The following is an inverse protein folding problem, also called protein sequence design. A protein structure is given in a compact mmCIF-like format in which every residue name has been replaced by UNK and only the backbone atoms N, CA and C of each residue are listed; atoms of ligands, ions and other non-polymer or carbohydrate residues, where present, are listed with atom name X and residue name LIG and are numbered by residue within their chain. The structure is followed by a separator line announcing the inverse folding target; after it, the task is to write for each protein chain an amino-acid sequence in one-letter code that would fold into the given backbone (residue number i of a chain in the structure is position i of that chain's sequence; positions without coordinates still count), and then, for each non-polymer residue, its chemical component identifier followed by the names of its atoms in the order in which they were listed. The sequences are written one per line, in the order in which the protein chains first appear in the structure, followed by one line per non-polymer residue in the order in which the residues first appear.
data_IF_495892834908
#
_entry.id   IF_495892834908
#
_cell.length_a   1.000
_cell.length_b   1.000
_cell.length_c   1.000
_cell.angle_alpha   90.00
_cell.angle_beta   90.00
_cell.angle_gamma   90.00
#
_symmetry.space_group_name_H-M   'P 1'
#
loop_
_entity.id
_entity.type
_entity.pdbx_description
1 polymer ?
#
# COMPACT_ATOMS: atom_id res chain seq x y z
N UNK A 1 2.70 12.11 22.30
CA UNK A 1 2.49 10.99 21.37
C UNK A 1 2.34 11.51 20.14
N UNK A 2 3.96 10.78 19.32
CA UNK A 2 4.07 10.98 17.83
C UNK A 2 4.00 9.30 16.86
N UNK A 3 2.68 9.19 16.17
CA UNK A 3 2.52 8.00 15.58
C UNK A 3 2.71 8.14 13.89
N UNK A 4 2.93 7.10 13.74
CA UNK A 4 2.82 6.86 12.06
C UNK A 4 2.53 5.80 11.67
N UNK A 5 1.09 5.74 10.70
CA UNK A 5 0.43 4.72 10.53
C UNK A 5 0.44 4.25 8.98
N UNK A 6 1.31 4.63 8.64
CA UNK A 6 1.81 4.38 6.48
C UNK A 6 3.44 4.64 6.77
N UNK A 7 4.20 3.52 6.75
CA UNK A 7 4.99 3.63 5.84
C UNK A 7 6.15 2.27 5.45
N UNK A 8 6.49 2.48 5.08
CA UNK A 8 6.97 0.74 3.85
C UNK A 8 8.83 0.76 4.45
N UNK A 9 8.84 -0.49 3.95
CA UNK A 9 10.59 -0.75 3.84
C UNK A 9 10.77 -1.88 2.58
N UNK A 10 11.87 -2.19 2.87
CA UNK A 10 12.61 -3.02 2.05
C UNK A 10 11.50 -4.43 1.61
N UNK A 11 10.87 -4.31 2.05
CA UNK A 11 9.71 -5.56 1.58
C UNK A 11 8.84 -5.45 0.75
N UNK A 12 8.81 -4.25 0.20
CA UNK A 12 8.28 -3.75 -0.40
C UNK A 12 9.36 -2.85 -1.74
N UNK A 13 8.78 -1.58 -1.31
CA UNK A 13 9.38 -0.17 -2.29
C UNK A 13 10.03 0.90 -1.40
N UNK A 14 9.79 0.59 0.18
CA UNK A 14 10.79 1.24 1.15
C UNK A 14 12.36 1.14 0.79
N UNK A 15 13.26 2.53 1.22
CA UNK A 15 14.19 1.83 1.26
C UNK A 15 15.04 1.60 2.09
N UNK A 16 14.86 1.48 3.72
CA UNK A 16 15.25 0.50 4.72
C UNK A 16 14.61 -0.58 5.19
N UNK A 17 15.50 -1.26 6.06
CA UNK A 17 14.85 -2.85 6.46
C UNK A 17 14.25 -2.26 7.48
N UNK A 18 13.13 -3.20 7.92
CA UNK A 18 12.41 -3.55 8.57
C UNK A 18 13.40 -2.79 10.38
N UNK A 19 14.11 -3.24 10.10
CA UNK A 19 14.66 -2.63 11.88
C UNK A 19 15.62 -1.28 11.73
N UNK A 20 16.15 -0.94 10.50
CA UNK A 20 16.49 0.43 10.45
C UNK A 20 15.35 1.34 10.42
N UNK A 21 14.11 1.13 9.56
CA UNK A 21 12.86 1.94 9.87
C UNK A 21 12.64 2.00 11.08
N UNK A 22 12.50 1.43 12.11
CA UNK A 22 12.26 0.92 13.53
C UNK A 22 13.45 2.20 14.64
N UNK A 23 14.50 1.66 13.94
CA UNK A 23 15.71 2.71 14.45
C UNK A 23 15.55 4.42 14.25
N UNK A 24 15.12 4.50 12.55
CA UNK A 24 14.79 6.12 12.70
C UNK A 24 13.40 6.36 13.45
N UNK A 25 12.65 5.50 13.14
CA UNK A 25 11.20 6.09 13.99
C UNK A 25 11.92 6.24 15.42
N UNK A 26 12.51 5.71 16.00
CA UNK A 26 12.52 6.01 17.79
C UNK A 26 13.48 7.49 17.80
N UNK A 27 14.46 7.73 16.73
CA UNK A 27 15.05 8.57 16.57
C UNK A 27 14.46 9.88 16.65
N UNK A 28 13.63 9.47 15.91
CA UNK A 28 12.65 10.87 15.04
C UNK A 28 11.14 11.07 16.19
N UNK A 29 11.33 10.28 17.39
CA UNK A 29 10.36 10.14 18.58
C UNK A 29 8.97 9.69 18.49
N UNK A 30 8.85 8.17 17.15
CA UNK A 30 7.55 8.13 17.03
C UNK A 30 7.21 7.09 18.26
N UNK A 31 6.12 7.19 18.55
CA UNK A 31 6.24 6.00 19.40
C UNK A 31 5.17 4.72 18.93
N UNK A 32 4.77 4.85 17.80
CA UNK A 32 3.28 3.67 17.30
C UNK A 32 3.90 4.39 15.61
N UNK A 33 4.16 2.69 15.11
CA UNK A 33 4.79 2.69 13.67
C UNK A 33 3.58 1.58 12.88
N UNK A 34 3.44 2.16 12.11
CA UNK A 34 2.37 0.70 11.40
C UNK A 34 3.39 0.10 9.97
N UNK A 35 3.84 -0.71 9.63
CA UNK A 35 4.41 -1.40 8.94
C UNK A 35 2.99 -1.74 7.97
N UNK A 36 3.06 -1.01 6.60
CA UNK A 36 2.56 -1.34 5.42
C UNK A 36 2.82 -1.07 4.41
N UNK A 37 3.99 -2.37 3.83
CA UNK A 37 5.02 -2.56 2.86
C UNK A 37 3.70 -3.36 1.85
N UNK A 38 3.90 -3.00 0.28
CA UNK A 38 2.81 -2.67 -0.57
C UNK A 38 2.63 -4.64 -1.04
N UNK A 39 1.52 -5.13 -0.92
CA UNK A 39 1.18 -6.44 -1.09
C UNK A 39 2.05 -7.73 -0.40
N UNK A 40 2.58 -7.05 0.68
CA UNK A 40 3.20 -7.89 1.39
C UNK A 40 3.81 -7.81 2.76
N UNK A 41 3.67 -8.58 3.58
CA UNK A 41 3.81 -8.85 5.13
C UNK A 41 5.29 -9.01 5.84
N UNK A 42 6.31 -8.99 4.96
CA UNK A 42 7.57 -10.13 5.20
C UNK A 42 8.28 -9.34 5.90
N UNK A 43 8.40 -8.05 6.18
CA UNK A 43 9.00 -6.76 6.90
C UNK A 43 8.39 -7.04 8.59
N UNK A 44 7.36 -7.72 8.62
CA UNK A 44 6.38 -7.22 10.00
C UNK A 44 7.05 -7.77 10.99
N UNK A 45 7.55 -8.91 10.80
CA UNK A 45 7.96 -10.08 12.35
C UNK A 45 8.95 -9.64 12.97
N UNK A 46 10.07 -9.02 11.44
CA UNK A 46 11.43 -8.16 11.60
C UNK A 46 11.19 -6.92 12.99
N UNK A 47 10.26 -6.33 12.13
CA UNK A 47 10.05 -4.56 12.84
C UNK A 47 9.08 -4.82 14.04
N UNK A 48 8.32 -5.97 14.25
CA UNK A 48 7.90 -5.89 15.46
C UNK A 48 8.84 -6.25 16.67
N UNK A 49 9.89 -7.96 16.29
CA UNK A 49 10.96 -7.69 16.92
C UNK A 49 11.69 -6.43 16.89
N UNK A 50 12.34 -5.55 16.09
CA UNK A 50 12.77 -4.33 16.77
C UNK A 50 12.25 -2.77 17.29
N UNK A 51 10.96 -2.96 17.22
CA UNK A 51 10.15 -2.25 18.17
C UNK A 51 9.85 -2.86 19.66
N UNK A 52 10.31 -3.83 19.98
CA UNK A 52 9.99 -4.35 21.49
C UNK A 52 11.09 -3.92 22.00
N UNK A 53 12.62 -3.77 21.14
CA UNK A 53 13.69 -3.46 22.04
C UNK A 53 14.17 -2.36 21.98
N UNK A 54 13.04 -1.63 20.92
CA UNK A 54 13.40 -0.12 20.93
C UNK A 54 12.63 0.89 21.49
N UNK A 55 11.27 0.17 22.18
CA UNK A 55 10.07 0.87 22.79
C UNK A 55 9.09 1.46 21.76
N UNK A 56 9.23 1.14 20.41
CA UNK A 56 8.21 1.44 19.63
C UNK A 56 7.47 0.61 19.49
N UNK A 57 6.59 0.77 19.49
CA UNK A 57 5.36 -0.24 19.37
C UNK A 57 4.96 -0.02 17.96
N UNK A 58 5.01 -1.16 17.32
CA UNK A 58 4.70 -2.18 16.11
C UNK A 58 3.44 -2.65 15.43
N UNK A 59 2.60 -1.89 14.77
CA UNK A 59 1.95 -2.66 14.28
C UNK A 59 1.26 -3.46 13.04
N UNK A 60 1.36 -4.42 12.74
CA UNK A 60 0.88 -5.40 11.81
C UNK A 60 -0.04 -4.98 11.26
N UNK A 61 0.74 -4.47 9.59
CA UNK A 61 -0.36 -3.97 8.34
C UNK A 61 0.41 -4.51 7.21
N UNK A 62 -0.43 -4.05 6.33
CA UNK A 62 -0.73 -4.56 4.74
C UNK A 62 -0.87 -2.62 4.07
N UNK A 63 -0.47 -2.72 2.59
CA UNK A 63 -0.89 -1.66 2.20
C UNK A 63 -1.42 -2.92 0.65
N UNK A 64 -3.08 -3.13 0.51
CA UNK A 64 -3.27 -3.85 -0.85
C UNK A 64 -3.55 -2.69 -1.90
N UNK A 65 -2.68 -3.60 -3.10
CA UNK A 65 -2.83 -2.58 -4.03
C UNK A 65 -4.30 -3.21 -5.13
N UNK A 66 -4.92 -2.31 -5.27
CA UNK A 66 -6.36 -2.55 -6.10
C UNK A 66 -6.20 -1.65 -7.54
N UNK A 67 -7.06 -2.68 -8.55
CA UNK A 67 -7.19 -1.87 -10.05
C UNK A 67 -8.59 -0.98 -9.89
N UNK A 68 -8.80 0.05 -10.48
CA UNK A 68 -10.08 0.66 -10.93
C UNK A 68 -9.67 0.71 -12.41
N UNK A 69 -11.38 1.38 -12.80
CA UNK A 69 -10.83 1.25 -14.26
C UNK A 69 -9.90 2.61 -14.70
N UNK A 70 -9.95 4.25 -13.53
CA UNK A 70 -9.48 5.15 -13.78
C UNK A 70 -7.97 5.14 -12.99
N UNK A 71 -7.47 4.01 -12.60
CA UNK A 71 -6.22 4.31 -11.98
C UNK A 71 -5.63 2.71 -11.12
N UNK A 72 -4.97 3.02 -9.84
CA UNK A 72 -5.07 2.69 -8.81
C UNK A 72 -5.57 2.67 -7.25
N UNK A 73 -5.94 2.06 -6.40
CA UNK A 73 -6.67 2.83 -5.35
C UNK A 73 -5.78 1.89 -4.47
N UNK A 74 -5.25 2.23 -3.77
CA UNK A 74 -4.84 1.38 -2.37
C UNK A 74 -6.22 1.05 -0.84
N UNK A 75 -5.47 0.25 -0.27
CA UNK A 75 -6.48 -0.74 0.83
C UNK A 75 -5.10 -0.81 2.07
N UNK A 76 -5.36 -0.08 3.16
CA UNK A 76 -4.77 -0.49 4.53
C UNK A 76 -5.06 -1.49 5.28
N UNK A 77 -4.64 -2.07 5.52
CA UNK A 77 -5.28 -3.39 6.75
C UNK A 77 -4.05 -3.34 7.84
N UNK A 78 -4.91 -3.04 9.20
CA UNK A 78 -4.18 -2.64 10.30
C UNK A 78 -4.66 -3.87 10.86
N UNK A 79 -3.97 -4.49 12.36
CA UNK A 79 -4.36 -5.63 12.97
C UNK A 79 -4.15 -6.95 12.70
N UNK A 80 -3.53 -7.16 11.20
CA UNK A 80 -4.16 -8.44 10.67
C UNK A 80 -3.43 -9.15 11.28
N UNK A 81 -3.99 -10.38 11.07
CA UNK A 81 -3.35 -12.01 10.95
C UNK A 81 -2.30 -12.42 9.98
N UNK A 82 -1.11 -11.57 9.89
CA UNK A 82 -0.46 -11.77 8.55
C UNK A 82 -0.01 -13.21 8.67
N UNK A 83 0.16 -13.77 9.97
CA UNK A 83 0.34 -15.66 9.35
C UNK A 83 -0.09 -16.68 9.28
N UNK A 84 -1.51 -16.03 8.19
CA UNK A 84 -2.59 -16.83 7.97
C UNK A 84 -2.25 -17.65 6.48
N UNK A 85 -1.95 -19.06 6.21
CA UNK A 85 -0.97 -18.94 5.25
C UNK A 85 -2.07 -18.90 3.69
N UNK A 86 -3.40 -19.08 3.85
CA UNK A 86 -4.18 -17.98 3.05
C UNK A 86 -3.75 -16.64 2.34
N UNK A 87 -3.40 -16.03 3.43
CA UNK A 87 -3.33 -14.57 2.99
C UNK A 87 -2.26 -14.34 2.76
N UNK A 88 -1.02 -15.59 2.98
CA UNK A 88 0.81 -15.42 2.26
C UNK A 88 0.40 -15.25 0.75
N UNK A 89 -0.13 -17.15 0.53
CA UNK A 89 -0.69 -17.08 -0.52
C UNK A 89 -1.38 -15.95 -1.01
N UNK A 90 -2.33 -15.42 -1.21
CA UNK A 90 -2.93 -14.44 -1.84
C UNK A 90 -2.24 -13.37 -1.90
N UNK A 91 -1.29 -12.62 -1.12
CA UNK A 91 -0.17 -11.63 -1.18
C UNK A 91 0.67 -11.71 -2.33
N UNK A 92 1.20 -13.20 -2.39
CA UNK A 92 2.51 -13.55 -3.79
C UNK A 92 1.91 -13.83 -4.81
N UNK A 93 0.07 -14.20 -4.74
CA UNK A 93 0.10 -14.13 -5.69
C UNK A 93 0.22 -12.99 -6.56
N UNK A 94 -0.48 -11.61 -5.89
CA UNK A 94 -0.09 -10.61 -6.33
C UNK A 94 1.04 -10.10 -6.79
N UNK A 95 1.87 -10.22 -6.02
CA UNK A 95 3.46 -9.53 -6.09
C UNK A 95 4.15 -9.78 -7.52
N UNK A 96 3.68 -11.88 -7.46
CA UNK A 96 4.22 -11.92 -8.82
C UNK A 96 2.98 -11.92 -9.93
N UNK A 97 2.24 -11.87 -9.92
CA UNK A 97 1.55 -10.92 -10.74
C UNK A 97 1.89 -9.75 -11.59
N UNK A 98 2.10 -9.23 -10.72
CA UNK A 98 3.17 -7.83 -11.41
C UNK A 98 4.01 -8.34 -11.99
N UNK A 99 5.16 -9.43 -11.40
CA UNK A 99 6.37 -9.75 -12.09
C UNK A 99 6.35 -10.57 -13.18
N UNK A 100 5.23 -11.02 -13.50
CA UNK A 100 5.07 -12.37 -14.43
C UNK A 100 4.21 -11.30 -15.49
N UNK A 101 3.63 -10.39 -15.02
CA UNK A 101 3.07 -9.72 -16.32
C UNK A 101 4.20 -9.20 -17.13
N UNK A 102 4.84 -8.55 -16.48
CA UNK A 102 5.94 -7.62 -17.32
C UNK A 102 6.90 -8.28 -17.95
N UNK A 103 7.47 -9.47 -17.16
CA UNK A 103 7.94 -10.67 -18.11
C UNK A 103 7.58 -10.74 -19.33
N UNK A 104 5.81 -11.21 -19.39
CA UNK A 104 5.47 -11.76 -20.68
C UNK A 104 5.29 -10.74 -21.33
N UNK A 105 4.94 -9.45 -20.90
CA UNK A 105 5.16 -7.63 -22.02
C UNK A 105 6.27 -7.36 -22.39
N UNK A 106 7.63 -7.98 -22.04
CA UNK A 106 8.77 -7.92 -22.59
C UNK A 106 8.58 -8.94 -23.39
N UNK A 107 8.35 -10.25 -23.34
CA UNK A 107 8.65 -11.32 -24.27
C UNK A 107 7.97 -10.93 -25.46
N UNK A 108 6.23 -10.49 -25.20
CA UNK A 108 6.00 -9.73 -26.48
C UNK A 108 6.51 -8.75 -27.58
N UNK A 109 6.26 -7.79 -26.77
CA UNK A 109 7.44 -6.56 -27.00
C UNK A 109 8.76 -7.33 -28.44
N UNK A 110 9.45 -8.11 -27.37
CA UNK A 110 10.60 -8.57 -28.55
C UNK A 110 9.86 -9.60 -29.76
N UNK A 111 8.90 -10.28 -29.47
CA UNK A 111 8.24 -10.98 -30.67
C UNK A 111 7.69 -10.05 -31.25
N UNK A 112 7.75 -8.85 -31.57
CA UNK A 112 7.40 -7.78 -32.29
C UNK A 112 8.17 -6.48 -32.84
N UNK A 113 9.95 -7.33 -32.53
CA UNK A 113 10.93 -6.95 -32.97
C UNK A 113 10.94 -5.37 -32.07
N UNK A 114 11.07 -5.02 -31.32
CA UNK A 114 10.85 -4.02 -30.35
C UNK A 114 12.08 -4.72 -29.20
N UNK A 115 13.23 -4.48 -29.21
CA UNK A 115 14.04 -4.62 -28.17
C UNK A 115 13.80 -3.78 -26.96
N UNK A 116 13.41 -5.07 -25.63
CA UNK A 116 13.70 -4.67 -24.28
C UNK A 116 14.04 -6.01 -23.68
N UNK A 117 14.82 -5.45 -22.61
CA UNK A 117 15.71 -6.24 -21.84
C UNK A 117 14.65 -6.25 -20.41
N UNK A 118 14.25 -7.56 -20.07
CA UNK A 118 13.48 -7.71 -18.77
C UNK A 118 14.60 -7.34 -17.45
N UNK A 119 15.74 -7.64 -17.52
CA UNK A 119 16.65 -7.18 -16.61
C UNK A 119 16.93 -5.56 -16.15
N UNK A 120 16.77 -5.23 -17.01
CA UNK A 120 16.47 -3.40 -16.79
C UNK A 120 15.42 -2.99 -16.74
N UNK A 121 14.26 -3.70 -17.14
CA UNK A 121 13.03 -3.45 -16.22
C UNK A 121 12.40 -3.26 -14.69
N UNK A 122 13.25 -4.47 -14.53
CA UNK A 122 13.25 -4.64 -13.31
C UNK A 122 14.59 -4.14 -12.73
N UNK A 123 15.54 -3.52 -12.76
CA UNK A 123 16.42 -2.45 -12.42
C UNK A 123 16.08 -1.27 -12.39
N UNK A 124 14.96 -0.55 -13.11
CA UNK A 124 14.50 0.17 -13.30
C UNK A 124 12.97 0.47 -12.13
N UNK A 125 12.91 -0.69 -12.02
CA UNK A 125 11.95 -0.47 -10.23
C UNK A 125 12.20 -0.74 -9.54
N UNK A 126 12.41 0.04 -8.47
CA UNK A 126 13.14 0.16 -7.20
C UNK A 126 11.78 -0.05 -6.27
N UNK A 127 11.72 -1.64 -6.47
CA UNK A 127 10.86 -1.94 -5.73
C UNK A 127 9.57 -2.58 -6.15
N UNK A 128 8.40 -2.90 -6.77
CA UNK A 128 7.00 -3.84 -7.58
C UNK A 128 7.60 -3.29 -9.09
N UNK A 129 7.37 -4.40 -9.24
CA UNK A 129 7.79 -3.75 -11.20
C UNK A 129 6.02 -3.65 -11.74
N UNK A 130 6.32 -3.16 -12.61
CA UNK A 130 4.59 -2.09 -12.97
C UNK A 130 4.60 -1.70 -14.94
N UNK A 131 3.78 -1.54 -14.95
CA UNK A 131 4.11 -1.11 -16.80
C UNK A 131 4.33 0.00 -17.20
N UNK A 132 4.49 1.47 -16.62
CA UNK A 132 5.37 2.10 -16.16
C UNK A 132 7.09 2.11 -16.37
N UNK A 133 7.74 1.09 -15.79
CA UNK A 133 8.60 0.61 -15.72
C UNK A 133 9.21 -0.43 -17.15
N UNK A 134 8.01 -0.79 -17.91
CA UNK A 134 8.23 -1.11 -19.15
C UNK A 134 8.30 -0.15 -19.94
N UNK A 135 7.55 0.90 -19.85
CA UNK A 135 7.17 2.03 -20.50
C UNK A 135 9.21 2.77 -20.52
N UNK A 136 9.35 2.86 -19.15
CA UNK A 136 10.76 3.70 -19.36
C UNK A 136 11.93 2.70 -19.73
N UNK A 137 12.00 1.33 -19.60
CA UNK A 137 13.02 0.70 -20.81
C UNK A 137 12.51 0.63 -22.30
N UNK A 138 11.43 0.54 -22.81
CA UNK A 138 10.91 1.14 -24.08
C UNK A 138 11.98 2.51 -24.04
N UNK A 139 11.66 3.66 -23.79
CA UNK A 139 12.00 4.66 -23.91
C UNK A 139 13.58 4.83 -23.76
N UNK A 140 14.19 3.87 -22.80
CA UNK A 140 15.55 3.96 -22.55
C UNK A 140 16.30 3.19 -24.11
N UNK A 141 15.66 1.75 -24.26
CA UNK A 141 15.71 1.34 -25.77
C UNK A 141 15.36 2.05 -26.72
N UNK A 142 15.39 3.34 -26.81
CA UNK A 142 14.87 3.99 -28.16
C UNK A 142 14.03 3.60 -29.21
N UNK A 143 12.83 2.33 -28.29
CA UNK A 143 12.09 2.13 -29.03
C UNK A 143 10.77 3.12 -29.03
N UNK A 144 10.78 3.68 -28.39
CA UNK A 144 9.37 4.68 -28.02
C UNK A 144 9.88 5.99 -27.64
N UNK A 145 8.79 7.12 -27.69
CA UNK A 145 9.74 8.40 -27.58
C UNK A 145 9.08 9.26 -26.55
N UNK A 146 8.53 8.14 -26.14
CA UNK A 146 7.83 9.04 -24.79
C UNK A 146 6.81 7.57 -24.27
N UNK A 147 6.86 7.80 -22.85
CA UNK A 147 6.01 6.95 -21.89
C UNK A 147 4.39 6.43 -22.88
N UNK A 148 4.15 8.02 -22.55
CA UNK A 148 2.49 8.10 -22.86
C UNK A 148 2.55 7.04 -24.46
N UNK A 149 3.67 7.45 -25.51
CA UNK A 149 3.41 6.60 -26.65
C UNK A 149 3.30 5.27 -26.38
N UNK A 150 4.20 4.65 -25.48
CA UNK A 150 4.74 3.41 -25.11
C UNK A 150 2.91 2.77 -24.68
N UNK A 151 2.30 3.59 -23.69
CA UNK A 151 1.45 2.92 -23.53
C UNK A 151 0.08 2.92 -24.98
N UNK A 152 0.05 4.17 -25.36
CA UNK A 152 -1.00 4.32 -26.79
C UNK A 152 -0.77 3.11 -27.75
N UNK A 153 0.15 2.76 -27.90
CA UNK A 153 0.67 1.75 -29.08
C UNK A 153 1.17 0.58 -28.45
N UNK A 154 1.39 -0.26 -27.76
CA UNK A 154 1.87 -1.39 -27.49
C UNK A 154 1.49 -1.53 -25.97
N UNK A 155 1.57 -1.13 -24.94
CA UNK A 155 1.22 -1.46 -23.55
C UNK A 155 0.12 -1.52 -22.97
N UNK A 156 -0.88 -0.60 -23.23
CA UNK A 156 -2.31 0.11 -22.64
C UNK A 156 -3.21 -1.23 -23.13
N UNK A 157 -4.54 -1.36 -22.44
CA UNK A 157 -5.00 -2.19 -22.24
C UNK A 157 -5.39 -2.81 -23.90
N UNK A 158 -5.96 -2.12 -24.59
CA UNK A 158 -5.99 -3.04 -26.17
C UNK A 158 -4.57 -2.61 -26.99
N UNK A 159 -3.33 -2.60 -26.68
CA UNK A 159 -2.35 -2.99 -27.08
C UNK A 159 -1.42 -4.08 -27.17
N UNK A 160 -0.91 -4.36 -28.32
CA UNK A 160 -0.44 -6.12 -28.76
C UNK A 160 0.66 -6.64 -27.83
N UNK A 161 1.14 -5.76 -26.74
CA UNK A 161 2.32 -6.06 -26.03
C UNK A 161 1.38 -6.26 -24.49
N UNK A 162 -0.08 -5.96 -24.36
CA UNK A 162 -0.53 -5.75 -23.14
C UNK A 162 -1.13 -7.66 -22.73
N UNK A 163 -0.58 -7.74 -21.25
CA UNK A 163 -0.96 -8.97 -20.23
C UNK A 163 -1.82 -8.55 -18.87
N UNK A 164 -2.95 -9.30 -19.23
CA UNK A 164 -3.74 -8.65 -18.32
C UNK A 164 -3.03 -9.69 -16.56
N UNK A 165 -3.20 -8.89 -16.04
CA UNK A 165 -2.75 -9.33 -14.38
C UNK A 165 -4.16 -9.89 -13.85
N UNK A 166 -4.01 -10.65 -12.20
CA UNK A 166 -4.76 -10.85 -11.39
C UNK A 166 -5.24 -9.25 -10.39
N UNK A 167 -6.55 -8.98 -11.03
CA UNK A 167 -6.57 -7.56 -10.28
C UNK A 167 -7.33 -8.06 -9.45
N UNK A 168 -7.39 -6.82 -8.03
CA UNK A 168 -8.13 -6.96 -6.81
C UNK A 168 -9.11 -5.90 -7.12
N UNK A 169 -10.46 -5.63 -6.85
CA UNK A 169 -10.67 -4.57 -6.79
C UNK A 169 -11.06 -4.15 -5.35
N UNK A 170 -10.43 -2.54 -4.99
CA UNK A 170 -10.76 -2.00 -3.60
C UNK A 170 -11.69 -3.10 -2.70
N UNK A 171 -12.99 -3.83 -3.18
CA UNK A 171 -13.94 -4.11 -2.21
C UNK A 171 -13.45 -5.66 -2.01
N UNK A 172 -13.22 -6.15 -2.71
CA UNK A 172 -12.21 -7.44 -2.74
C UNK A 172 -11.29 -7.69 -1.61
N UNK A 173 -10.32 -6.08 -1.46
CA UNK A 173 -9.13 -5.91 -0.81
C UNK A 173 -9.87 -5.20 0.60
N UNK A 174 -11.30 -5.10 0.75
CA UNK A 174 -11.45 -4.73 2.11
C UNK A 174 -11.80 -6.12 2.56
N UNK A 175 -12.84 -7.14 1.95
CA UNK A 175 -12.91 -8.44 2.45
C UNK A 175 -12.00 -8.90 2.79
N UNK A 176 -10.72 -9.36 1.61
CA UNK A 176 -9.96 -9.60 2.45
C UNK A 176 -8.83 -9.22 4.13
N UNK A 177 -8.72 -8.46 3.72
CA UNK A 177 -8.36 -7.29 5.04
C UNK A 177 -9.44 -8.02 6.49
N UNK A 178 -10.74 -8.07 6.25
CA UNK A 178 -11.85 -8.35 7.26
C UNK A 178 -11.59 -9.75 7.57
N UNK A 179 -11.20 -10.69 6.26
CA UNK A 179 -10.97 -12.37 6.75
C UNK A 179 -9.78 -12.64 7.49
N UNK A 180 -8.69 -11.72 7.61
CA UNK A 180 -7.57 -11.38 7.78
C UNK A 180 -7.89 -11.17 9.55
N UNK A 181 -8.65 -10.78 9.66
CA UNK A 181 -9.50 -9.90 11.08
C UNK A 181 -8.65 -8.88 11.81
N UNK A 182 -8.00 -8.10 10.53
CA UNK A 182 -8.03 -7.40 10.22
C UNK A 182 -8.50 -5.21 10.00
N UNK A 183 -8.59 -4.15 10.05
CA UNK A 183 -9.17 -3.02 10.12
C UNK A 183 -8.85 -2.36 8.67
N UNK A 184 -9.86 -2.93 7.69
CA UNK A 184 -9.70 -2.16 6.46
C UNK A 184 -10.02 -0.59 6.29
N UNK A 185 -9.16 -0.20 5.55
CA UNK A 185 -8.91 1.53 5.80
C UNK A 185 -8.65 2.02 4.08
N UNK A 186 -9.63 2.98 3.76
CA UNK A 186 -8.93 3.92 2.16
C UNK A 186 -7.21 4.75 2.73
N UNK A 187 -6.93 4.39 2.11
CA UNK A 187 -5.51 5.05 1.92
C UNK A 187 -5.37 6.06 1.00
N UNK A 188 -4.55 7.17 1.60
CA UNK A 188 -4.80 8.68 0.65
C UNK A 188 -5.87 8.64 -0.20
N UNK A 189 -7.33 8.90 0.04
CA UNK A 189 -7.98 9.03 -1.22
C UNK A 189 -7.97 10.36 -1.84
N UNK A 190 -7.42 11.34 -1.44
CA UNK A 190 -6.72 12.66 -2.40
C UNK A 190 -6.32 11.90 -3.92
N UNK A 191 -6.00 11.39 -4.15
CA UNK A 191 -5.09 10.63 -5.25
C UNK A 191 -6.00 9.98 -6.32
N UNK A 192 -7.39 10.74 -6.70
CA UNK A 192 -7.98 10.07 -7.38
C UNK A 192 -9.06 9.68 -7.26
N UNK A 193 -9.85 9.26 -6.06
CA UNK A 193 -10.36 8.58 -5.41
C UNK A 193 -11.89 9.45 -5.10
N UNK A 194 -13.29 8.47 -5.88
CA UNK A 194 -14.07 9.60 -5.84
C UNK A 194 -14.97 8.99 -4.80
N UNK A 195 -15.60 10.39 -4.26
CA UNK A 195 -16.66 9.85 -2.97
C UNK A 195 -17.97 8.58 -3.24
N UNK A 196 -18.12 8.91 -4.38
CA UNK A 196 -19.00 7.58 -4.93
C UNK A 196 -18.77 6.34 -4.60
N UNK A 197 -17.26 5.98 -4.63
CA UNK A 197 -16.49 4.80 -4.16
C UNK A 197 -16.31 4.66 -2.88
N UNK A 198 -15.74 5.47 -2.28
CA UNK A 198 -15.92 5.48 -0.18
C UNK A 198 -17.11 5.09 -0.45
N UNK A 199 -18.55 5.47 -0.30
CA UNK A 199 -19.50 4.45 -0.34
C UNK A 199 -20.16 3.11 -0.71
N UNK A 200 -19.57 2.71 -1.30
CA UNK A 200 -19.18 1.51 -1.95
C UNK A 200 -18.32 0.23 -1.28
N UNK A 201 -17.21 0.94 -0.81
CA UNK A 201 -16.70 0.51 0.08
C UNK A 201 -16.86 0.28 1.41
N UNK A 202 -17.67 1.41 2.30
CA UNK A 202 -18.68 1.07 3.32
C UNK A 202 -19.16 -0.03 3.74
N UNK A 203 -20.50 0.03 1.91
CA UNK A 203 -21.08 -1.00 1.88
C UNK A 203 -20.26 -2.51 1.66
N UNK A 204 -18.73 -2.33 1.21
CA UNK A 204 -18.20 -3.69 1.28
C UNK A 204 -17.35 -3.77 2.52
N UNK A 205 -18.07 -3.20 3.84
CA UNK A 205 -17.10 -3.38 5.08
C UNK A 205 -16.27 -2.14 5.16
N UNK A 206 -15.36 -1.48 4.72
CA UNK A 206 -14.64 -0.33 4.79
C UNK A 206 -14.95 0.23 6.58
N UNK A 207 -13.64 -0.04 6.58
CA UNK A 207 -13.86 0.60 8.53
C UNK A 207 -13.21 1.99 8.85
N UNK A 208 -12.28 2.06 8.03
CA UNK A 208 -11.81 3.63 8.08
C UNK A 208 -10.90 4.66 6.91
N UNK A 209 -10.75 5.51 7.09
CA UNK A 209 -10.20 6.72 5.80
C UNK A 209 -8.88 6.98 6.58
N UNK A 210 -7.63 6.79 5.80
CA UNK A 210 -6.78 8.21 6.09
C UNK A 210 -6.88 9.75 5.86
N UNK A 211 -7.19 10.13 6.27
CA UNK A 211 -7.60 11.99 6.76
C UNK A 211 -5.97 12.71 6.66
N UNK A 212 -5.04 11.79 7.42
CA UNK A 212 -4.00 12.55 8.08
C UNK A 212 -2.70 12.37 7.42
N UNK A 213 -2.76 12.99 5.54
CA UNK A 213 -2.26 12.45 4.89
C UNK A 213 -1.03 13.88 4.22
N UNK A 214 0.11 13.83 3.94
CA UNK A 214 1.29 14.78 3.60
C UNK A 214 0.39 15.50 2.52
N UNK A 215 -0.07 15.04 1.65
CA UNK A 215 -0.23 15.77 0.47
C UNK A 215 -2.12 16.30 0.27
N UNK A 216 -2.48 16.12 1.42
CA UNK A 216 -3.80 16.30 2.04
C UNK A 216 -3.74 17.91 2.12
N UNK A 217 -4.71 18.88 1.08
CA UNK A 217 -4.41 19.78 1.71
C UNK A 217 -5.55 20.54 2.72
N UNK A 218 -5.42 21.18 3.68
CA UNK A 218 -6.77 21.72 5.06
C UNK A 218 -8.07 21.45 4.13
N UNK A 219 -8.33 21.73 3.23
CA UNK A 219 -9.80 21.43 2.45
C UNK A 219 -10.26 19.85 2.45
N UNK A 220 -9.14 19.03 2.04
CA UNK A 220 -9.10 17.70 1.24
C UNK A 220 -9.34 17.02 2.89
N UNK A 221 -8.42 17.30 4.09
CA UNK A 221 -8.23 16.66 4.91
C UNK A 221 -10.02 17.06 5.75
N UNK A 222 -9.78 18.30 5.74
CA UNK A 222 -11.57 18.37 6.12
C UNK A 222 -13.01 17.91 5.55
N UNK A 223 -12.68 17.51 4.25
CA UNK A 223 -13.43 17.10 3.53
C UNK A 223 -13.67 15.70 4.25
N UNK A 224 -12.73 14.69 3.72
CA UNK A 224 -11.96 13.52 4.31
C UNK A 224 -12.56 13.11 5.69
N UNK A 225 -12.30 14.34 6.94
CA UNK A 225 -12.53 13.79 8.14
C UNK A 225 -14.50 14.42 8.74
N UNK A 226 -15.10 14.86 7.44
CA UNK A 226 -16.65 15.00 7.56
C UNK A 226 -17.21 13.69 6.53
N UNK A 227 -16.39 13.27 6.03
CA UNK A 227 -16.59 11.76 5.53
C UNK A 227 -16.52 10.94 6.45
N UNK A 228 -15.60 10.79 6.72
CA UNK A 228 -15.39 9.75 8.20
C UNK A 228 -16.62 9.88 8.90
N UNK A 229 -16.86 10.92 9.11
CA UNK A 229 -17.78 11.70 10.63
C UNK A 229 -19.56 11.02 9.37
N UNK A 230 -19.67 11.14 8.28
CA UNK A 230 -21.16 10.51 7.82
C UNK A 230 -21.27 9.18 7.71
N UNK A 231 -20.01 8.22 7.29
CA UNK A 231 -20.14 7.26 7.30
C UNK A 231 -19.56 6.43 8.17
N UNK A 232 -19.75 6.75 9.72
CA UNK A 232 -19.01 6.84 10.85
C UNK A 232 -17.58 5.62 11.06
N UNK A 233 -16.39 5.80 9.94
CA UNK A 233 -15.56 5.58 9.85
C UNK A 233 -14.40 5.98 10.79
N UNK A 234 -13.09 5.03 11.09
CA UNK A 234 -11.88 5.54 11.49
C UNK A 234 -11.40 6.52 10.82
N UNK A 235 -10.75 7.45 11.60
CA UNK A 235 -9.46 8.18 10.95
C UNK A 235 -8.48 7.38 11.23
N UNK A 236 -7.64 7.74 10.33
CA UNK A 236 -6.04 7.30 9.95
C UNK A 236 -4.91 8.53 9.56
N UNK A 237 -3.94 8.52 10.10
CA UNK A 237 -2.72 8.88 9.19
C UNK A 237 -1.78 8.39 9.00
N UNK A 238 -0.66 8.26 8.38
CA UNK A 238 0.92 8.39 7.91
C UNK A 238 1.46 9.26 7.16
N UNK A 239 2.97 8.89 7.16
CA UNK A 239 3.84 9.78 6.17
C UNK A 239 3.79 8.76 4.86
N UNK A 240 3.52 8.32 5.00
CA UNK A 240 3.32 7.42 3.56
C UNK A 240 5.38 6.77 2.98
N UNK A 241 5.60 6.83 4.63
CA UNK A 241 7.48 7.26 4.01
C UNK A 241 7.91 6.04 3.52
N UNK A 242 8.76 5.74 2.36
CA UNK A 242 9.70 5.27 1.65
C UNK A 242 10.73 5.38 1.52
N UNK A 243 11.37 5.88 2.09
CA UNK A 243 12.97 6.69 2.49
C UNK A 243 13.37 7.99 2.05
N UNK A 244 14.58 8.67 2.35
CA UNK A 244 14.63 9.87 2.22
C UNK A 244 15.18 10.49 0.99
N UNK A 245 14.85 10.03 -0.18
CA UNK A 245 15.35 9.71 -1.42
C UNK A 245 14.42 9.52 -2.53
N UNK A 246 13.43 9.14 -1.92
CA UNK A 246 11.79 8.62 -2.89
C UNK A 246 10.83 9.79 -2.70
N UNK A 247 9.98 9.87 -2.97
CA UNK A 247 8.87 10.88 -3.48
C UNK A 247 8.05 11.15 -2.14
N UNK A 248 8.32 10.74 -1.50
CA UNK A 248 7.91 10.92 0.41
C UNK A 248 8.81 12.25 0.34
N UNK A 249 8.43 13.89 0.74
CA UNK A 249 9.00 14.90 1.38
C UNK A 249 8.91 14.81 2.37
N UNK A 250 7.83 13.75 2.83
CA UNK A 250 7.94 14.01 4.71
C UNK A 250 8.56 13.16 5.23
N UNK A 251 9.19 13.43 6.20
CA UNK A 251 10.27 12.79 7.38
C UNK A 251 9.09 11.64 8.24
N UNK A 252 9.85 10.59 8.51
CA UNK A 252 8.66 9.87 9.59
C UNK A 252 8.47 10.39 10.62
N UNK A 253 7.22 10.35 11.16
CA UNK A 253 6.65 10.68 11.94
C UNK A 253 6.51 12.64 11.86
N UNK A 254 6.36 13.41 10.43
CA UNK A 254 6.39 14.62 10.07
C UNK A 254 5.01 14.58 9.82
N UNK A 255 3.83 13.95 9.55
CA UNK A 255 2.72 13.78 9.81
C UNK A 255 1.97 14.29 11.04
N UNK A 256 1.42 15.30 11.21
CA UNK A 256 0.46 14.77 12.27
C UNK A 256 -0.90 14.38 12.34
N UNK A 257 -0.56 13.38 13.39
CA UNK A 257 -2.05 12.34 13.62
C UNK A 257 -2.30 12.42 15.55
N UNK A 258 -3.65 12.89 15.17
CA UNK A 258 -4.21 12.76 16.73
C UNK A 258 -3.63 11.85 17.35
N UNK A 259 -3.61 11.52 18.44
CA UNK A 259 -3.28 10.07 19.73
C UNK A 259 -4.39 9.45 19.43
N UNK A 260 -6.05 10.10 19.16
CA UNK A 260 -6.86 9.03 19.84
C UNK A 260 -7.28 8.09 18.78
N UNK A 261 -6.23 8.12 17.48
CA UNK A 261 -6.09 7.18 16.44
C UNK A 261 -5.98 6.03 17.29
N UNK A 262 -4.96 6.32 17.86
CA UNK A 262 -4.37 4.57 17.92
C UNK A 262 -5.74 4.11 18.68
N UNK A 263 -6.15 4.83 20.10
CA UNK A 263 -6.96 4.53 20.61
C UNK A 263 -8.06 3.54 20.07
N UNK A 264 -8.60 4.73 18.91
CA UNK A 264 -9.97 3.87 18.36
C UNK A 264 -9.51 2.72 17.81
N UNK A 265 -8.41 2.41 16.75
CA UNK A 265 -7.77 1.98 16.36
C UNK A 265 -8.32 0.61 17.08
N UNK A 266 -7.49 0.51 18.12
CA UNK A 266 -7.10 -0.50 19.18
C UNK A 266 -8.15 -0.95 19.58
N UNK A 267 -9.16 -0.12 20.19
CA UNK A 267 -10.61 -0.47 20.68
C UNK A 267 -11.53 -1.69 19.08
N UNK A 268 -11.16 -1.51 18.44
CA UNK A 268 -11.70 -1.18 17.08
C UNK A 268 -11.33 -3.16 17.11
N UNK A 269 -10.39 -3.70 17.17
CA UNK A 269 -9.38 -4.30 17.02
C UNK A 269 -9.82 -5.52 18.02
N UNK A 270 -9.74 -4.64 19.29
CA UNK A 270 -10.30 -5.73 20.25
C UNK A 270 -11.83 -6.06 20.34
N UNK A 271 -12.97 -5.49 19.65
CA UNK A 271 -14.17 -5.67 19.43
C UNK A 271 -14.54 -6.99 18.39
N UNK A 272 -13.15 -6.80 17.17
CA UNK A 272 -13.38 -8.08 16.41
C UNK A 272 -12.59 -9.51 16.70
N UNK A 273 -11.67 -9.24 17.46
CA UNK A 273 -11.77 -10.58 17.89
C UNK A 273 -12.57 -11.23 19.05
N UNK A 274 -13.04 -12.30 18.12
CA UNK A 274 -14.15 -13.13 19.16
C UNK A 274 -13.06 -13.26 20.67
N UNK A 275 -14.53 -13.25 21.16
CA UNK A 275 -14.78 -13.07 23.22
C UNK A 275 -14.06 -15.03 23.08
N UNK A 276 -12.39 -15.14 22.97
CA UNK A 276 -11.93 -16.70 22.93
C UNK A 276 -11.56 -16.57 24.82
N UNK A 277 -12.26 -17.14 25.21
CA UNK A 277 -11.98 -17.63 26.74
C UNK A 277 -11.58 -16.75 27.29
N UNK A 278 -12.62 -16.30 27.94
CA UNK A 278 -13.02 -16.17 29.70
C UNK A 278 -13.23 -17.71 29.82
N UNK A 279 -12.08 -18.54 30.18
CA UNK A 279 -12.29 -19.95 30.94
C UNK A 279 -11.13 -20.12 31.87
N UNK A 280 -11.41 -20.32 32.93
CA UNK A 280 -11.32 -19.88 34.75
C UNK A 280 -10.05 -20.23 35.10
#
# INVERSE_FOLDING_TARGET
MRIDLHTHTTASDGLLSPEQLVDMARNAGVHVLAICDHDSTDGVDAAVAAGMRLGVEVIPAVEINTDVDQGEVHVLGYFIDHREAWLQEFLRKLRNGRLHRAERMVEKLNALGIEVDFARVRALAQGAVGRPHVAWAMVEAGAVKSVEEAFDRYIGRSGPAYVERMKVTPEEAVQVILRAGGIPVLAHPGWGVQDAMIASLVDAGLEGIEAYYPEHTPAMQAHYLALAKQHNLLVTGGTDFHGTNLATKTPIGGQFVPAEVIDKLKERHLKKKPAVGRYP
#
